data_IF_935774914949
#
_entry.id   IF_935774914949
#
_cell.length_a   1.000
_cell.length_b   1.000
_cell.length_c   1.000
_cell.angle_alpha   90.00
_cell.angle_beta   90.00
_cell.angle_gamma   90.00
#
_symmetry.space_group_name_H-M   'P 1'
#
loop_
_entity.id
_entity.type
_entity.pdbx_description
1 polymer ?
#
# COMPACT_ATOMS: atom_id res chain seq x y z
N UNK A 1 -41.26 6.11 -31.39
CA UNK A 1 -41.24 5.33 -32.61
C UNK A 1 -39.55 5.73 -33.68
N UNK A 2 -39.07 5.05 -33.46
CA UNK A 2 -37.42 4.94 -33.81
C UNK A 2 -37.51 4.88 -35.62
N UNK A 3 -37.40 5.49 -36.23
CA UNK A 3 -37.10 4.89 -37.87
C UNK A 3 -35.89 5.17 -37.67
N UNK A 4 -35.14 3.47 -38.63
CA UNK A 4 -34.28 3.42 -38.67
C UNK A 4 -34.08 3.12 -40.58
N UNK A 5 -33.14 4.39 -41.03
CA UNK A 5 -33.23 4.46 -42.56
C UNK A 5 -31.56 3.86 -42.91
N UNK A 6 -31.38 2.08 -43.17
CA UNK A 6 -30.26 2.11 -44.04
C UNK A 6 -29.05 2.62 -45.09
N UNK A 7 -29.35 3.72 -45.43
CA UNK A 7 -28.90 4.27 -46.49
C UNK A 7 -27.78 5.45 -45.51
N UNK A 8 -27.73 5.53 -44.23
CA UNK A 8 -27.00 6.67 -44.04
C UNK A 8 -25.80 6.28 -42.80
N UNK A 9 -25.80 5.31 -42.79
CA UNK A 9 -24.83 4.36 -42.13
C UNK A 9 -24.71 4.59 -40.67
N UNK A 10 -24.49 3.85 -39.64
CA UNK A 10 -24.36 4.29 -37.87
C UNK A 10 -23.39 5.44 -38.50
N UNK A 11 -23.08 6.45 -37.75
CA UNK A 11 -22.60 7.73 -37.71
C UNK A 11 -21.82 6.85 -35.65
N UNK A 12 -21.19 6.05 -35.79
CA UNK A 12 -20.46 5.72 -34.48
C UNK A 12 -19.55 6.69 -34.36
N UNK A 13 -19.60 8.05 -33.21
CA UNK A 13 -18.66 8.69 -32.48
C UNK A 13 -17.51 8.06 -31.61
N UNK A 14 -17.81 6.98 -31.97
CA UNK A 14 -16.70 6.53 -30.99
C UNK A 14 -15.35 5.43 -31.51
N UNK A 15 -15.25 5.84 -32.97
CA UNK A 15 -14.35 5.72 -34.00
C UNK A 15 -13.48 6.83 -34.45
N UNK A 16 -13.50 8.21 -33.38
CA UNK A 16 -12.25 8.88 -33.96
C UNK A 16 -11.67 9.39 -32.78
N UNK A 17 -10.81 8.03 -32.11
CA UNK A 17 -9.95 8.46 -30.77
C UNK A 17 -8.51 7.80 -31.37
N UNK A 18 -8.31 7.49 -33.05
CA UNK A 18 -6.50 7.02 -32.68
C UNK A 18 -6.55 8.30 -33.97
N UNK A 19 -6.01 9.30 -33.43
CA UNK A 19 -5.21 10.61 -34.15
C UNK A 19 -4.96 11.31 -33.02
N UNK A 20 -3.63 12.02 -32.52
CA UNK A 20 -3.91 12.74 -31.41
C UNK A 20 -3.35 12.01 -30.40
N UNK A 21 -2.16 10.86 -30.13
CA UNK A 21 -1.64 10.38 -29.27
C UNK A 21 -0.05 10.84 -29.91
N UNK A 22 0.22 12.18 -29.57
CA UNK A 22 1.69 13.24 -29.26
C UNK A 22 2.25 11.83 -28.41
N UNK A 23 3.59 11.27 -28.99
CA UNK A 23 4.41 10.62 -28.02
C UNK A 23 5.22 11.27 -26.33
N UNK A 24 4.33 11.36 -25.97
CA UNK A 24 4.30 11.65 -24.67
C UNK A 24 4.71 10.19 -24.16
N UNK A 25 5.91 9.96 -23.25
CA UNK A 25 6.69 8.96 -22.45
C UNK A 25 7.42 8.19 -23.36
N UNK A 26 7.45 7.75 -24.51
CA UNK A 26 8.45 6.89 -25.33
C UNK A 26 9.33 6.86 -24.53
N UNK A 27 9.83 5.49 -23.43
CA UNK A 27 11.32 5.77 -23.09
C UNK A 27 11.02 6.07 -21.77
N UNK A 28 10.20 6.96 -21.12
CA UNK A 28 9.99 7.46 -19.57
C UNK A 28 9.20 5.70 -19.16
N UNK A 29 9.34 5.75 -17.40
CA UNK A 29 8.60 4.64 -16.67
C UNK A 29 7.18 4.93 -16.71
N UNK A 30 6.24 4.04 -16.59
CA UNK A 30 4.93 4.93 -16.58
C UNK A 30 4.56 3.88 -15.28
N UNK A 31 3.62 4.09 -14.97
CA UNK A 31 2.84 3.63 -13.19
C UNK A 31 1.37 2.99 -13.29
N UNK A 32 1.48 1.76 -12.89
CA UNK A 32 -0.12 1.51 -13.08
C UNK A 32 -0.65 0.77 -12.04
N UNK A 33 -1.78 1.51 -10.99
CA UNK A 33 -2.34 1.29 -9.98
C UNK A 33 -3.28 -0.09 -10.82
N UNK A 34 -2.75 -1.17 -10.00
CA UNK A 34 -4.11 -2.25 -10.47
C UNK A 34 -5.06 -2.38 -9.22
N UNK A 35 -6.16 -2.40 -9.14
CA UNK A 35 -7.61 -3.23 -8.42
C UNK A 35 -8.19 -4.04 -8.43
N UNK A 36 -8.24 -4.99 -7.90
CA UNK A 36 -8.91 -6.28 -8.25
C UNK A 36 -10.12 -6.77 -6.66
N UNK A 37 -11.09 -7.79 -7.79
CA UNK A 37 -11.84 -8.19 -6.55
C UNK A 37 -11.08 -9.36 -5.67
N UNK A 38 -11.56 -9.94 -4.62
CA UNK A 38 -10.69 -11.15 -4.03
C UNK A 38 -11.05 -12.49 -5.37
N UNK A 39 -11.83 -12.49 -6.04
CA UNK A 39 -11.97 -13.63 -7.31
C UNK A 39 -11.33 -13.10 -8.61
N UNK A 40 -10.30 -12.01 -8.55
CA UNK A 40 -9.87 -11.83 -9.95
C UNK A 40 -8.36 -12.01 -9.86
N UNK A 41 -8.00 -12.18 -10.98
CA UNK A 41 -6.79 -11.83 -11.23
C UNK A 41 -6.68 -10.54 -11.44
N UNK A 42 -5.19 -9.92 -11.73
CA UNK A 42 -4.67 -8.65 -12.53
C UNK A 42 -4.91 -8.65 -13.95
N UNK A 43 -4.85 -9.56 -14.53
CA UNK A 43 -5.16 -9.89 -16.16
C UNK A 43 -3.41 -9.64 -16.31
N UNK A 44 -2.61 -10.39 -16.02
CA UNK A 44 -1.23 -10.43 -16.66
C UNK A 44 -0.68 -11.44 -16.31
N UNK A 45 0.72 -12.64 -16.92
CA UNK A 45 1.43 -12.54 -16.52
C UNK A 45 3.10 -12.35 -16.76
N UNK A 46 3.58 -12.54 -15.30
CA UNK A 46 5.22 -12.08 -15.33
C UNK A 46 5.78 -13.14 -15.94
N UNK A 47 6.80 -13.34 -17.03
CA UNK A 47 7.90 -13.77 -17.29
C UNK A 47 9.24 -13.73 -17.39
N UNK A 48 9.96 -14.49 -17.37
CA UNK A 48 11.43 -14.55 -17.56
C UNK A 48 11.99 -15.47 -18.61
N UNK A 49 12.42 -14.71 -19.76
CA UNK A 49 12.39 -15.10 -20.66
C UNK A 49 14.03 -15.45 -20.97
N UNK A 50 14.45 -16.95 -21.82
CA UNK A 50 16.02 -17.15 -21.96
C UNK A 50 16.39 -15.90 -22.95
N UNK A 51 17.51 -15.67 -22.32
CA UNK A 51 18.42 -14.42 -23.30
C UNK A 51 17.71 -13.53 -23.39
N UNK A 52 16.46 -12.76 -22.54
CA UNK A 52 16.12 -11.50 -22.33
C UNK A 52 16.20 -11.15 -20.50
N UNK A 53 16.58 -9.57 -20.97
CA UNK A 53 16.41 -9.36 -19.66
C UNK A 53 15.97 -8.68 -18.77
N UNK A 54 15.72 -8.97 -17.56
CA UNK A 54 14.48 -8.18 -16.42
C UNK A 54 13.29 -9.15 -16.71
N UNK A 55 12.40 -9.08 -15.87
CA UNK A 55 11.09 -9.50 -15.70
C UNK A 55 9.83 -8.95 -16.56
N UNK A 56 9.41 -9.80 -17.91
CA UNK A 56 8.42 -9.40 -19.00
C UNK A 56 7.10 -9.41 -18.36
N UNK A 57 6.30 -8.54 -18.59
CA UNK A 57 5.05 -9.03 -18.83
C UNK A 57 4.19 -9.21 -19.96
N UNK A 58 3.96 -10.59 -20.01
CA UNK A 58 2.65 -10.88 -21.11
C UNK A 58 1.47 -11.78 -21.16
N UNK A 59 0.69 -11.94 -22.15
CA UNK A 59 -0.50 -12.12 -21.54
C UNK A 59 -1.49 -11.39 -21.44
N UNK A 60 -1.55 -10.53 -21.21
CA UNK A 60 -2.32 -9.11 -21.16
C UNK A 60 -3.80 -9.68 -21.53
N UNK A 61 -4.55 -10.24 -20.40
CA UNK A 61 -6.09 -10.39 -20.62
C UNK A 61 -6.72 -9.51 -21.58
N UNK A 62 -7.56 -9.54 -22.99
CA UNK A 62 -8.46 -9.18 -23.51
C UNK A 62 -9.17 -8.43 -22.86
N UNK A 63 -9.51 -7.14 -22.67
CA UNK A 63 -10.64 -6.77 -21.68
C UNK A 63 -10.70 -6.41 -20.13
N UNK A 64 -9.24 -7.19 -19.62
CA UNK A 64 -9.03 -7.48 -18.31
C UNK A 64 -8.06 -6.03 -17.24
N UNK A 65 -8.16 -6.07 -16.42
CA UNK A 65 -7.95 -4.56 -15.50
C UNK A 65 -6.35 -4.36 -15.78
N UNK A 66 -5.38 -4.93 -16.14
CA UNK A 66 -3.85 -4.81 -16.76
C UNK A 66 -4.14 -4.12 -18.09
N UNK A 67 -5.30 -4.66 -19.28
CA UNK A 67 -5.60 -3.82 -20.71
C UNK A 67 -5.65 -2.85 -20.40
N UNK A 68 -7.00 -2.16 -19.16
CA UNK A 68 -8.00 -1.11 -19.09
C UNK A 68 -7.18 0.03 -18.48
N UNK A 69 -6.06 -0.12 -17.84
CA UNK A 69 -4.97 0.68 -17.30
C UNK A 69 -4.09 0.90 -18.67
N UNK A 70 -3.34 0.43 -19.56
CA UNK A 70 -2.92 0.41 -20.81
C UNK A 70 -1.80 -0.57 -20.35
N UNK A 71 -1.90 -1.16 -19.90
CA UNK A 71 -0.29 -2.74 -19.68
C UNK A 71 -0.63 -3.21 -20.84
N UNK A 72 0.98 -3.24 -21.47
CA UNK A 72 1.28 -4.00 -22.68
C UNK A 72 1.92 -5.01 -22.64
N UNK A 73 1.75 -6.00 -23.54
CA UNK A 73 2.65 -6.90 -23.86
C UNK A 73 4.32 -6.78 -24.10
N UNK A 74 5.38 -7.16 -23.54
CA UNK A 74 6.57 -6.73 -23.80
C UNK A 74 7.39 -5.38 -22.62
N UNK A 75 6.49 -5.05 -22.17
CA UNK A 75 6.64 -4.01 -21.00
C UNK A 75 7.52 -4.56 -20.09
N UNK A 76 8.30 -4.10 -19.34
CA UNK A 76 9.33 -4.27 -18.46
C UNK A 76 8.98 -4.12 -17.11
N UNK A 77 8.62 -4.63 -16.57
CA UNK A 77 8.62 -4.45 -14.48
C UNK A 77 9.61 -4.35 -13.94
N UNK A 78 10.00 -3.07 -13.73
CA UNK A 78 10.99 -2.13 -12.68
C UNK A 78 10.60 -2.10 -11.23
N UNK A 79 9.53 -1.67 -10.87
CA UNK A 79 8.71 -1.32 -9.21
C UNK A 79 7.69 -1.98 -9.19
N UNK A 80 7.59 -2.92 -8.00
CA UNK A 80 6.49 -3.24 -7.05
C UNK A 80 6.23 -2.42 -5.83
N UNK A 81 5.13 -1.99 -5.58
CA UNK A 81 4.56 -1.06 -4.38
C UNK A 81 5.74 0.34 -4.09
N UNK A 82 6.68 0.35 -4.96
CA UNK A 82 7.95 1.46 -4.96
C UNK A 82 9.16 1.06 -4.75
N UNK A 83 9.15 -0.18 -4.37
CA UNK A 83 10.16 -1.23 -4.44
C UNK A 83 10.94 -1.56 -5.91
N UNK A 84 12.43 -1.44 -5.95
CA UNK A 84 12.80 -1.52 -7.51
C UNK A 84 12.72 -3.21 -7.07
N UNK A 85 12.63 -3.97 -8.36
CA UNK A 85 12.84 -5.60 -8.21
C UNK A 85 13.64 -5.98 -9.61
N UNK A 86 13.98 -5.55 -10.64
CA UNK A 86 14.83 -5.50 -12.03
C UNK A 86 15.82 -6.96 -11.00
N UNK A 87 16.53 -6.32 -10.60
CA UNK A 87 17.66 -6.99 -9.75
C UNK A 87 17.52 -8.21 -9.21
N UNK A 88 15.91 -8.80 -8.57
CA UNK A 88 15.58 -9.65 -7.94
C UNK A 88 15.35 -10.90 -9.22
N UNK A 89 15.52 -12.20 -8.34
CA UNK A 89 15.04 -13.44 -9.08
C UNK A 89 13.77 -12.91 -9.13
N UNK A 90 12.88 -14.12 -10.48
CA UNK A 90 11.76 -14.11 -10.84
C UNK A 90 10.75 -14.54 -9.77
N UNK A 91 10.80 -15.39 -8.69
CA UNK A 91 10.10 -16.21 -7.97
C UNK A 91 9.57 -14.97 -6.93
N UNK A 92 10.65 -14.27 -6.36
CA UNK A 92 10.85 -13.21 -5.49
C UNK A 92 9.57 -11.87 -5.85
N UNK A 93 10.14 -11.81 -7.15
CA UNK A 93 9.01 -10.51 -7.54
C UNK A 93 7.57 -11.12 -7.97
N UNK A 94 6.95 -11.91 -8.50
CA UNK A 94 6.01 -12.80 -8.40
C UNK A 94 5.27 -13.49 -7.46
N UNK A 95 6.55 -13.07 -5.81
CA UNK A 95 5.86 -13.18 -4.40
C UNK A 95 5.76 -11.98 -4.08
N UNK A 96 6.49 -10.79 -4.41
CA UNK A 96 5.92 -9.80 -3.92
C UNK A 96 4.87 -8.68 -4.49
N UNK A 97 4.52 -9.26 -5.93
CA UNK A 97 2.73 -8.92 -6.55
C UNK A 97 1.78 -9.63 -5.59
N UNK A 98 1.95 -10.97 -5.75
CA UNK A 98 0.83 -11.89 -5.49
C UNK A 98 0.91 -11.57 -3.84
N UNK A 99 1.75 -11.33 -2.82
CA UNK A 99 1.67 -10.45 -1.49
C UNK A 99 1.00 -9.22 -1.53
N UNK A 100 1.21 -8.79 -2.64
CA UNK A 100 0.23 -7.27 -3.12
C UNK A 100 -1.45 -7.34 -2.98
N UNK A 101 -1.86 -8.76 -2.53
CA UNK A 101 -3.05 -9.11 -2.41
C UNK A 101 -4.34 -8.26 -3.79
N UNK A 102 -5.41 -7.13 -3.03
CA UNK A 102 -5.41 -6.76 -3.80
C UNK A 102 -5.64 -5.60 -4.53
N UNK A 103 -4.35 -4.58 -3.92
CA UNK A 103 -3.96 -3.62 -4.67
C UNK A 103 -2.68 -3.76 -5.29
N UNK A 104 -1.55 -3.46 -6.17
CA UNK A 104 -0.54 -3.32 -6.76
C UNK A 104 -0.09 -1.99 -7.63
N UNK A 105 1.16 -1.11 -7.20
CA UNK A 105 1.53 -0.11 -8.07
C UNK A 105 2.53 -0.97 -8.51
N UNK A 106 2.65 -1.05 -10.01
CA UNK A 106 3.59 -1.39 -10.64
C UNK A 106 4.23 -0.29 -11.57
N UNK A 107 5.71 -0.20 -11.37
CA UNK A 107 6.15 0.66 -12.74
C UNK A 107 6.94 -0.16 -13.48
N UNK A 108 6.60 0.52 -15.02
CA UNK A 108 6.88 -0.39 -16.38
C UNK A 108 7.53 0.50 -17.16
N UNK A 109 8.87 -0.04 -17.76
CA UNK A 109 9.15 0.41 -19.22
C UNK A 109 9.34 -0.44 -20.41
N UNK A 110 8.43 0.63 -21.09
CA UNK A 110 8.84 -0.66 -22.73
C UNK A 110 9.85 -1.29 -22.87
N UNK A 111 9.38 -2.47 -23.81
CA UNK A 111 10.82 -3.15 -24.02
C UNK A 111 12.20 -2.80 -24.70
N UNK A 112 11.33 -1.86 -25.46
CA UNK A 112 12.81 -1.15 -26.73
C UNK A 112 13.57 -0.41 -25.67
N UNK A 113 12.69 0.56 -25.46
CA UNK A 113 13.66 1.46 -24.00
C UNK A 113 14.27 1.00 -23.12
N UNK A 114 13.98 -0.28 -22.54
CA UNK A 114 14.53 -1.06 -21.55
C UNK A 114 15.92 -1.79 -21.91
N UNK A 115 15.92 -2.43 -23.19
CA UNK A 115 17.17 -2.79 -23.73
C UNK A 115 17.84 -2.02 -24.40
N UNK A 116 17.53 -0.92 -24.88
CA UNK A 116 18.25 0.53 -24.95
C UNK A 116 19.31 0.55 -23.49
N UNK A 117 18.21 1.12 -22.49
CA UNK A 117 18.89 1.71 -21.65
C UNK A 117 19.55 0.65 -20.81
N UNK A 118 19.40 -0.51 -20.88
CA UNK A 118 20.45 -1.60 -20.33
C UNK A 118 22.03 -1.75 -20.73
N UNK A 119 22.13 -1.75 -22.60
CA UNK A 119 23.11 -1.15 -23.59
C UNK A 119 23.64 0.01 -22.92
N UNK A 120 22.78 1.04 -22.69
CA UNK A 120 24.26 1.89 -22.44
C UNK A 120 24.47 1.97 -20.61
N UNK A 121 23.88 0.77 -20.59
CA UNK A 121 24.82 0.84 -19.03
C UNK A 121 24.40 1.87 -17.98
N UNK A 122 22.78 2.29 -18.06
CA UNK A 122 22.03 3.19 -17.26
C UNK A 122 21.64 2.72 -15.71
N UNK A 123 21.39 3.13 -15.05
CA UNK A 123 20.88 2.76 -13.54
C UNK A 123 19.44 2.97 -13.84
N UNK A 124 18.90 1.62 -14.07
CA UNK A 124 17.60 2.32 -14.16
C UNK A 124 16.60 2.49 -12.84
N UNK A 125 17.04 2.58 -11.83
CA UNK A 125 16.61 2.80 -10.15
C UNK A 125 16.54 4.24 -10.26
N UNK A 126 17.26 5.15 -11.11
CA UNK A 126 17.34 6.83 -10.74
C UNK A 126 16.55 7.09 -11.98
N UNK A 127 15.73 6.14 -12.89
CA UNK A 127 14.85 6.99 -13.77
C UNK A 127 13.36 7.14 -13.47
N UNK A 128 13.41 6.13 -11.89
CA UNK A 128 12.41 5.83 -10.87
C UNK A 128 12.47 7.36 -9.31
N UNK A 129 10.96 7.93 -9.03
CA UNK A 129 11.13 8.70 -7.87
C UNK A 129 11.31 7.66 -7.04
N UNK A 130 12.28 8.55 -6.49
CA UNK A 130 13.25 7.89 -4.89
C UNK A 130 12.47 7.42 -3.94
N UNK A 131 11.16 8.18 -3.49
CA UNK A 131 10.09 7.72 -2.59
C UNK A 131 8.55 7.53 -3.00
N UNK A 132 7.66 7.19 -3.25
CA UNK A 132 6.07 7.06 -3.48
C UNK A 132 5.31 6.59 -2.83
N UNK A 133 5.91 5.62 -1.50
CA UNK A 133 4.76 5.14 -0.96
C UNK A 133 4.42 6.22 0.28
N UNK A 134 3.19 6.08 0.30
CA UNK A 134 2.56 7.24 1.83
C UNK A 134 2.76 6.24 2.86
N UNK A 135 3.26 7.11 3.99
CA UNK A 135 3.40 6.41 5.18
C UNK A 135 2.00 6.17 6.30
N UNK A 136 2.44 4.81 6.71
CA UNK A 136 1.20 4.11 7.76
C UNK A 136 1.65 4.48 9.27
N UNK A 137 1.02 5.27 9.94
CA UNK A 137 1.54 5.79 11.41
C UNK A 137 0.55 5.36 12.42
N UNK A 138 1.26 4.50 13.30
CA UNK A 138 0.01 4.12 14.48
C UNK A 138 0.61 5.18 15.88
N UNK A 139 -0.08 6.05 16.36
CA UNK A 139 0.08 6.64 17.33
C UNK A 139 -0.66 6.87 18.37
N UNK A 140 0.23 6.33 19.70
CA UNK A 140 -0.82 6.34 21.09
C UNK A 140 -0.86 7.93 21.78
N UNK A 141 -1.51 8.16 21.67
CA UNK A 141 -1.88 9.46 22.87
C UNK A 141 -1.23 9.28 24.15
N UNK A 142 -0.37 10.47 24.83
CA UNK A 142 0.05 10.51 25.59
C UNK A 142 -0.47 11.95 26.78
N UNK A 143 0.00 12.07 28.17
CA UNK A 143 -0.46 13.13 28.93
C UNK A 143 -0.76 14.49 27.82
N UNK A 144 -0.01 14.67 26.85
CA UNK A 144 -0.07 16.06 25.57
C UNK A 144 -0.81 15.84 24.41
N UNK A 145 -1.29 15.04 24.33
CA UNK A 145 -2.21 14.24 23.25
C UNK A 145 -1.39 13.59 22.10
N UNK A 146 -1.88 13.50 20.64
CA UNK A 146 -0.97 12.81 19.96
C UNK A 146 0.10 13.60 19.31
N UNK A 147 0.91 14.63 19.73
CA UNK A 147 1.89 15.38 19.39
C UNK A 147 1.71 16.11 17.82
N UNK A 148 0.59 16.14 17.42
CA UNK A 148 0.29 16.86 15.81
C UNK A 148 -0.99 18.29 16.01
N UNK A 149 -0.71 18.98 15.05
CA UNK A 149 -2.04 19.54 14.89
C UNK A 149 -1.84 19.38 13.18
N UNK A 150 -3.18 20.17 12.81
CA UNK A 150 -3.52 20.27 11.66
C UNK A 150 -4.12 21.51 10.98
N UNK A 151 -3.39 21.94 10.06
CA UNK A 151 -3.76 23.04 9.17
C UNK A 151 -4.71 22.34 8.25
N UNK A 152 -5.50 23.50 7.48
CA UNK A 152 -6.68 23.38 6.57
C UNK A 152 -5.85 23.72 5.10
N UNK A 153 -6.60 23.42 3.87
CA UNK A 153 -5.61 24.14 2.96
C UNK A 153 -6.34 25.76 2.84
N UNK A 154 -5.13 26.26 2.33
CA UNK A 154 -4.98 27.46 2.44
C UNK A 154 -5.93 27.77 1.06
N UNK A 155 -6.81 28.51 1.02
CA UNK A 155 -7.17 29.35 -0.34
C UNK A 155 -6.09 30.33 -0.87
N UNK A 156 -5.55 29.54 -1.77
CA UNK A 156 -4.84 30.48 -3.05
C UNK A 156 -5.79 31.13 -3.65
N UNK A 157 -5.92 32.65 -2.80
CA UNK A 157 -6.56 33.41 -3.35
C UNK A 157 -5.75 34.04 -4.45
N UNK A 158 -6.12 34.15 -5.99
CA UNK A 158 -5.53 34.07 -7.10
C UNK A 158 -4.40 34.72 -6.93
N UNK A 159 -3.02 35.31 -7.88
CA UNK A 159 -1.88 35.67 -8.11
C UNK A 159 -2.76 37.45 -8.14
N UNK A 160 -2.69 38.46 -7.42
CA UNK A 160 -2.84 39.93 -7.60
C UNK A 160 -2.99 40.50 -6.60
N UNK A 161 -1.32 40.89 -5.92
CA UNK A 161 -1.84 42.98 -4.92
C UNK A 161 -1.33 42.54 -3.48
N UNK A 162 -0.23 42.80 -3.32
CA UNK A 162 0.79 43.06 -1.56
C UNK A 162 -0.98 43.98 -1.19
N UNK A 163 -0.97 43.59 0.37
CA UNK A 163 -1.94 44.27 1.31
C UNK A 163 -1.08 44.09 2.67
N UNK A 164 0.37 44.97 2.99
CA UNK A 164 0.54 45.89 3.94
C UNK A 164 0.18 45.24 5.19
N UNK A 165 1.41 45.32 5.55
CA UNK A 165 2.16 45.37 7.27
C UNK A 165 0.92 46.34 8.14
N UNK A 166 0.44 46.11 9.02
CA UNK A 166 0.38 47.16 10.34
C UNK A 166 0.44 46.22 11.40
N UNK A 167 1.88 46.43 11.92
CA UNK A 167 2.35 46.76 13.51
C UNK A 167 1.86 47.18 14.19
N UNK A 168 1.28 46.26 15.29
CA UNK A 168 1.09 47.13 16.87
C UNK A 168 1.69 46.25 17.70
N UNK A 169 3.13 46.80 18.14
CA UNK A 169 3.30 46.28 19.38
C UNK A 169 2.56 45.71 20.71
N UNK A 170 2.83 44.37 21.14
CA UNK A 170 2.97 44.04 22.52
C UNK A 170 3.07 42.77 22.67
N UNK A 171 4.89 41.87 22.81
CA UNK A 171 4.13 40.00 23.29
C UNK A 171 4.30 40.34 24.75
N UNK A 172 4.01 38.64 25.39
CA UNK A 172 4.30 37.29 24.42
C UNK A 172 2.48 36.62 24.94
N UNK A 173 1.97 35.45 24.60
CA UNK A 173 2.54 34.00 24.09
C UNK A 173 1.29 33.41 23.51
N UNK A 174 1.73 33.32 21.88
CA UNK A 174 0.69 32.06 21.17
C UNK A 174 -0.04 33.18 19.73
N UNK A 175 0.34 32.99 18.82
CA UNK A 175 -0.31 33.75 17.71
C UNK A 175 -1.49 32.75 17.26
N UNK A 176 -3.02 33.61 17.92
CA UNK A 176 -3.95 32.85 17.55
C UNK A 176 -3.81 32.78 15.74
N UNK A 177 -3.68 31.38 15.17
CA UNK A 177 -4.23 30.89 13.87
C UNK A 177 -5.24 32.00 13.34
N UNK A 178 -5.22 32.32 11.96
CA UNK A 178 -6.56 33.04 11.53
C UNK A 178 -7.65 31.53 11.32
N UNK A 179 -8.54 32.15 11.66
CA UNK A 179 -9.82 30.90 11.49
C UNK A 179 -10.26 30.68 10.68
N UNK A 180 -9.88 29.90 9.45
CA UNK A 180 -10.51 29.36 8.18
C UNK A 180 -12.08 29.79 7.86
N UNK A 181 -12.90 30.33 7.02
CA UNK A 181 -13.90 29.57 6.69
C UNK A 181 -14.67 28.61 6.82
N UNK A 182 -15.46 28.76 7.36
CA UNK A 182 -16.21 26.81 7.79
C UNK A 182 -16.96 26.37 6.47
N UNK A 183 -16.13 25.85 5.45
CA UNK A 183 -16.30 25.01 4.46
C UNK A 183 -15.32 24.27 3.59
N UNK A 184 -14.19 24.71 3.98
CA UNK A 184 -13.39 24.06 3.17
C UNK A 184 -12.95 22.68 3.36
N UNK A 185 -13.34 21.95 2.53
CA UNK A 185 -13.17 20.43 2.11
C UNK A 185 -11.49 20.23 1.63
N UNK A 186 -10.56 19.33 1.80
CA UNK A 186 -9.71 19.27 1.59
C UNK A 186 -8.55 18.68 2.01
N UNK A 187 -7.12 18.37 1.45
CA UNK A 187 -6.26 17.65 2.13
C UNK A 187 -5.80 18.59 3.55
N UNK A 188 -5.48 17.90 4.43
CA UNK A 188 -5.00 18.57 5.74
C UNK A 188 -3.53 18.50 5.79
N UNK A 189 -2.27 19.55 5.95
CA UNK A 189 -0.96 19.24 6.60
C UNK A 189 -0.88 19.20 8.24
N UNK A 190 -0.08 18.35 8.52
CA UNK A 190 0.06 18.07 9.74
C UNK A 190 1.74 18.77 10.48
N UNK A 191 0.99 19.62 11.11
CA UNK A 191 2.48 19.79 12.21
C UNK A 191 2.75 19.54 13.31
N UNK A 192 3.72 18.29 13.18
CA UNK A 192 4.18 17.58 14.23
C UNK A 192 5.31 18.35 15.07
N UNK A 193 4.71 17.70 16.67
CA UNK A 193 6.16 17.90 17.15
C UNK A 193 7.11 17.48 17.90
N UNK A 194 8.04 18.20 17.48
CA UNK A 194 9.40 17.57 18.33
C UNK A 194 9.18 16.69 19.65
N UNK A 195 10.06 15.34 19.73
CA UNK A 195 9.58 14.27 20.60
C UNK A 195 8.67 14.36 21.05
N UNK A 196 7.46 14.39 20.46
CA UNK A 196 5.94 14.37 20.40
C UNK A 196 5.50 12.63 19.88
N UNK A 197 4.39 12.13 20.22
CA UNK A 197 3.96 10.95 20.26
C UNK A 197 3.73 10.69 18.32
N UNK A 198 3.55 11.54 17.83
CA UNK A 198 3.71 11.23 16.37
C UNK A 198 4.81 11.26 15.71
N UNK A 199 6.23 12.08 16.34
CA UNK A 199 7.17 11.82 15.43
C UNK A 199 7.97 10.97 15.74
N UNK A 200 7.45 10.16 17.28
CA UNK A 200 7.89 8.78 17.33
C UNK A 200 7.06 7.58 16.62
N UNK A 201 5.96 8.13 16.77
CA UNK A 201 5.32 7.11 15.89
C UNK A 201 5.63 7.01 13.96
N UNK A 202 7.10 8.06 13.81
CA UNK A 202 7.22 7.91 12.16
C UNK A 202 6.55 9.42 11.28
N UNK A 203 5.79 10.01 11.76
CA UNK A 203 4.53 11.11 10.89
C UNK A 203 5.89 11.62 10.59
N UNK A 204 5.91 12.42 9.27
CA UNK A 204 6.75 13.10 9.20
C UNK A 204 6.39 14.57 8.96
N UNK A 205 7.01 15.53 9.96
CA UNK A 205 7.06 17.46 9.71
C UNK A 205 6.76 17.36 7.95
N UNK A 206 5.11 18.21 8.24
CA UNK A 206 4.61 19.34 7.48
C UNK A 206 3.97 17.89 6.17
N UNK A 207 3.86 16.48 6.76
CA UNK A 207 3.11 15.63 5.76
C UNK A 207 1.39 16.06 5.39
N UNK A 208 1.29 15.67 4.60
CA UNK A 208 -0.28 16.11 3.99
C UNK A 208 -1.05 14.42 4.41
N UNK A 209 -2.12 14.39 5.47
CA UNK A 209 -3.32 13.85 5.92
C UNK A 209 -4.02 13.07 4.96
N UNK A 210 -3.99 11.83 4.40
CA UNK A 210 -5.03 11.36 3.35
C UNK A 210 -6.18 10.46 4.36
N UNK A 211 -5.65 9.90 5.35
CA UNK A 211 -6.67 9.07 6.08
C UNK A 211 -6.79 8.94 7.32
N UNK A 212 -8.05 8.99 8.33
CA UNK A 212 -7.58 8.83 9.55
C UNK A 212 -8.42 7.33 9.91
N UNK A 213 -7.83 6.47 10.47
CA UNK A 213 -8.39 5.56 11.22
C UNK A 213 -8.80 4.64 10.00
N UNK A 214 -8.61 4.49 8.86
CA UNK A 214 -8.89 4.16 7.55
C UNK A 214 -10.18 4.72 6.56
N UNK A 215 -10.46 6.00 7.41
CA UNK A 215 -11.12 6.39 6.67
C UNK A 215 -10.85 7.63 5.56
N UNK A 216 -11.21 8.52 4.75
CA UNK A 216 -10.66 8.80 4.07
C UNK A 216 -11.04 10.52 4.22
N UNK A 217 -10.11 11.64 4.64
CA UNK A 217 -10.22 12.38 5.08
C UNK A 217 -10.66 14.24 3.99
N UNK A 218 -10.26 13.54 3.19
CA UNK A 218 -10.75 14.67 1.51
C UNK A 218 -12.27 14.98 1.73
N UNK A 219 -13.05 14.24 2.05
CA UNK A 219 -14.47 15.05 2.34
C UNK A 219 -14.45 16.25 3.95
N UNK A 220 -13.86 15.63 4.63
CA UNK A 220 -14.06 16.17 6.06
C UNK A 220 -13.83 18.04 6.19
N UNK A 221 -14.66 18.52 6.63
CA UNK A 221 -14.28 20.00 7.46
C UNK A 221 -13.08 19.58 8.41
N UNK A 222 -12.34 20.91 8.47
CA UNK A 222 -11.82 20.95 10.11
C UNK A 222 -12.61 20.66 11.48
N UNK A 223 -13.78 20.82 11.23
CA UNK A 223 -14.48 20.28 12.66
C UNK A 223 -14.94 18.79 12.44
N UNK A 224 -14.96 18.84 11.44
CA UNK A 224 -15.68 16.93 11.59
C UNK A 224 -13.92 16.31 11.57
N UNK A 225 -12.96 16.46 11.71
CA UNK A 225 -11.70 15.99 11.49
C UNK A 225 -11.41 16.03 13.03
N UNK A 226 -11.76 17.02 13.58
CA UNK A 226 -11.16 17.67 15.15
C UNK A 226 -12.32 17.08 15.82
N UNK A 227 -13.61 16.61 15.26
CA UNK A 227 -14.65 15.20 16.20
C UNK A 227 -14.23 14.12 15.90
N UNK A 228 -13.59 13.50 15.24
CA UNK A 228 -13.31 12.20 15.11
C UNK A 228 -12.02 12.12 15.66
N UNK A 229 -10.74 13.23 15.73
CA UNK A 229 -9.77 13.31 16.56
C UNK A 229 -9.94 12.91 18.21
N UNK A 230 -11.18 13.67 18.51
CA UNK A 230 -11.47 13.45 19.98
C UNK A 230 -11.87 12.04 20.03
N UNK A 231 -13.30 11.43 19.35
CA UNK A 231 -13.80 10.39 19.06
C UNK A 231 -12.70 9.04 19.49
N UNK A 232 -11.62 9.45 18.64
CA UNK A 232 -10.72 8.31 18.54
C UNK A 232 -10.07 7.71 19.53
N UNK A 233 -10.00 8.36 20.80
CA UNK A 233 -9.85 7.99 22.42
C UNK A 233 -8.48 8.38 22.88
N UNK A 234 -7.94 6.67 22.79
CA UNK A 234 -5.99 6.76 23.35
C UNK A 234 -5.33 6.74 21.87
N UNK A 235 -5.61 5.92 20.62
CA UNK A 235 -4.72 5.90 19.66
C UNK A 235 -5.36 6.40 18.78
N UNK A 236 -4.67 6.67 17.35
CA UNK A 236 -5.13 6.94 15.72
C UNK A 236 -3.95 6.41 14.97
N UNK A 237 -4.59 6.19 13.70
CA UNK A 237 -3.61 5.44 13.06
C UNK A 237 -3.44 6.60 11.46
N UNK A 238 -3.00 7.55 10.93
CA UNK A 238 -2.72 8.32 9.83
C UNK A 238 -2.30 7.92 8.75
N UNK A 239 -3.02 7.75 7.65
CA UNK A 239 -2.12 7.76 6.30
C UNK A 239 -1.63 9.02 5.93
N UNK A 240 -0.69 9.25 5.93
CA UNK A 240 0.15 10.49 4.76
C UNK A 240 0.83 10.81 4.26
N UNK A 241 1.04 11.30 3.39
CA UNK A 241 2.24 11.27 2.47
C UNK A 241 3.07 12.80 2.48
N UNK A 242 3.99 12.64 2.16
CA UNK A 242 4.95 13.90 1.99
C UNK A 242 4.73 15.26 0.54
N UNK A 243 5.13 16.10 0.29
CA UNK A 243 4.23 16.55 -0.65
C UNK A 243 4.98 16.32 -2.52
N UNK A 244 6.36 15.38 -2.00
CA UNK A 244 6.42 14.80 -3.72
C UNK A 244 5.85 13.29 -3.57
N UNK A 245 5.42 12.77 -2.38
CA UNK A 245 4.30 11.49 -2.62
C UNK A 245 3.03 12.10 -2.99
N UNK A 246 2.66 12.87 -2.57
CA UNK A 246 1.20 13.96 -2.70
C UNK A 246 1.55 13.98 -3.99
N UNK A 247 1.79 14.92 -4.81
CA UNK A 247 2.36 15.18 -5.39
C UNK A 247 2.22 13.93 -6.91
N UNK A 248 2.87 13.04 -6.44
CA UNK A 248 3.09 11.79 -7.55
C UNK A 248 1.83 11.20 -7.64
N UNK A 249 1.10 10.88 -6.75
CA UNK A 249 -0.64 10.53 -6.70
C UNK A 249 -1.59 11.28 -7.62
N UNK A 250 -1.14 12.59 -7.13
CA UNK A 250 -2.10 13.73 -7.53
C UNK A 250 -2.19 13.46 -9.29
N UNK A 251 -0.65 14.27 -9.90
CA UNK A 251 -0.56 14.21 -11.04
C UNK A 251 -1.05 13.49 -12.09
N UNK A 252 -0.87 12.01 -11.22
CA UNK A 252 -1.58 10.78 -12.17
C UNK A 252 -2.41 10.35 -11.91
N UNK A 253 -3.62 11.52 -10.90
CA UNK A 253 -4.97 10.82 -10.77
C UNK A 253 -5.11 9.48 -9.88
N UNK A 254 -4.05 9.09 -9.26
CA UNK A 254 -4.08 7.93 -8.43
C UNK A 254 -4.50 8.09 -6.66
N UNK A 255 -5.02 7.24 -6.43
CA UNK A 255 -5.28 7.19 -5.14
C UNK A 255 -4.44 6.67 -4.17
N UNK A 256 -3.73 7.33 -3.20
CA UNK A 256 -3.02 6.14 -1.87
C UNK A 256 -3.90 6.22 -1.53
N UNK A 257 -3.45 4.56 -1.11
CA UNK A 257 -4.60 3.88 -0.06
C UNK A 257 -3.24 3.72 0.68
N UNK A 258 -3.91 2.79 1.92
CA UNK A 258 -2.88 2.41 2.77
C UNK A 258 -2.39 0.65 3.00
N UNK A 259 -3.28 0.16 1.73
CA UNK A 259 -2.53 -0.73 1.11
C UNK A 259 -0.97 -0.72 0.03
N UNK A 260 -1.01 0.44 -0.18
CA UNK A 260 0.24 0.76 -0.51
C UNK A 260 1.19 1.85 0.23
N UNK A 261 1.00 2.04 1.59
CA UNK A 261 2.02 1.99 2.72
C UNK A 261 3.09 1.36 2.97
N UNK A 262 4.05 2.64 3.03
CA UNK A 262 5.23 2.12 3.79
C UNK A 262 4.52 1.71 6.13
N UNK A 263 4.88 0.78 5.82
CA UNK A 263 4.60 -0.05 7.27
C UNK A 263 5.37 -0.04 8.46
N UNK A 264 6.76 0.09 8.14
CA UNK A 264 7.82 -0.07 8.73
C UNK A 264 7.65 0.56 10.20
N UNK A 265 7.17 2.00 10.12
CA UNK A 265 7.03 2.44 11.81
C UNK A 265 5.74 1.98 12.25
N UNK A 266 4.89 0.48 11.80
CA UNK A 266 4.04 0.09 12.84
C UNK A 266 4.72 -0.27 13.95
N UNK A 267 4.13 -0.41 15.25
CA UNK A 267 4.60 -1.56 16.31
C UNK A 267 4.16 -2.90 15.98
N UNK A 268 3.85 -3.38 15.28
CA UNK A 268 3.03 -4.47 15.06
C UNK A 268 3.82 -5.02 13.57
N UNK A 269 4.44 -5.72 14.19
CA UNK A 269 5.28 -6.99 13.38
C UNK A 269 5.03 -8.51 12.87
N UNK A 270 5.31 -8.55 11.51
CA UNK A 270 4.90 -10.21 11.28
C UNK A 270 6.63 -10.92 12.10
N UNK A 271 6.27 -12.34 12.16
CA UNK A 271 7.53 -13.08 12.49
C UNK A 271 7.37 -13.97 11.81
N UNK A 272 8.60 -14.40 11.41
CA UNK A 272 9.23 -15.69 10.65
C UNK A 272 9.76 -16.59 11.16
N UNK A 273 8.68 -17.80 11.57
CA UNK A 273 9.18 -18.78 12.32
C UNK A 273 9.81 -20.28 11.24
N UNK A 274 11.09 -20.15 10.99
CA UNK A 274 11.57 -21.52 10.60
C UNK A 274 11.97 -22.67 11.62
N UNK A 275 11.43 -23.75 10.89
CA UNK A 275 11.30 -24.49 11.87
C UNK A 275 11.65 -26.12 11.38
N UNK A 276 12.33 -26.98 12.14
CA UNK A 276 12.53 -28.25 11.33
C UNK A 276 11.91 -29.44 12.42
N UNK A 277 11.21 -30.05 11.65
CA UNK A 277 10.44 -31.05 11.98
C UNK A 277 11.29 -32.07 13.28
N UNK A 278 11.15 -32.36 14.73
CA UNK A 278 11.78 -33.78 15.55
C UNK A 278 11.26 -34.86 15.39
N UNK A 279 11.19 -35.65 15.98
CA UNK A 279 11.21 -37.14 16.42
C UNK A 279 9.52 -37.20 16.93
N UNK A 280 9.19 -35.89 17.67
CA UNK A 280 7.80 -35.76 17.91
C UNK A 280 6.76 -34.69 17.16
N UNK A 281 7.56 -34.29 15.96
CA UNK A 281 6.46 -33.38 14.75
C UNK A 281 7.15 -32.25 15.46
N UNK A 282 6.55 -30.81 15.37
CA UNK A 282 6.76 -29.58 15.55
C UNK A 282 6.43 -29.07 16.57
N UNK A 283 5.41 -29.46 17.52
CA UNK A 283 4.93 -29.22 18.43
C UNK A 283 4.07 -28.40 18.58
N UNK A 284 2.76 -27.98 17.90
CA UNK A 284 2.70 -26.95 18.07
C UNK A 284 0.75 -27.58 17.68
N UNK A 285 -0.54 -27.25 17.76
CA UNK A 285 -1.80 -27.58 17.15
C UNK A 285 -2.13 -26.38 16.44
N UNK A 286 -2.99 -26.44 15.33
CA UNK A 286 -3.28 -24.99 14.43
C UNK A 286 -4.67 -25.78 14.90
N UNK A 287 -5.46 -24.38 14.83
CA UNK A 287 -7.21 -24.14 15.28
C UNK A 287 -7.46 -23.57 14.22
N UNK A 288 -8.87 -23.32 13.88
CA UNK A 288 -9.05 -23.16 12.74
C UNK A 288 -10.49 -21.93 14.17
N UNK A 289 -10.82 -20.88 14.24
CA UNK A 289 -11.32 -19.49 14.48
C UNK A 289 -11.87 -18.70 14.02
N UNK A 290 -12.43 -17.42 15.04
CA UNK A 290 -13.71 -16.64 14.11
C UNK A 290 -12.27 -15.30 14.18
N UNK A 291 -11.88 -14.71 13.45
CA UNK A 291 -11.47 -12.81 12.95
C UNK A 291 -11.86 -12.71 13.45
N UNK A 292 -11.69 -11.24 13.82
CA UNK A 292 -12.36 -9.96 14.43
C UNK A 292 -13.48 -8.96 13.23
N UNK A 293 -12.61 -9.20 11.98
CA UNK A 293 -13.69 -8.98 10.63
C UNK A 293 -14.61 -9.93 10.38
N UNK A 294 -15.46 -10.97 10.87
CA UNK A 294 -16.13 -11.48 10.93
C UNK A 294 -15.68 -12.88 10.01
N UNK A 295 -14.95 -12.97 9.22
CA UNK A 295 -13.92 -14.59 8.86
C UNK A 295 -13.84 -15.34 9.83
N UNK A 296 -12.94 -16.63 8.89
CA UNK A 296 -12.19 -17.45 9.89
C UNK A 296 -10.45 -17.44 9.69
N UNK A 297 -9.82 -17.66 10.80
CA UNK A 297 -8.73 -17.48 10.58
C UNK A 297 -7.87 -18.97 11.37
N UNK A 298 -6.49 -18.87 10.98
CA UNK A 298 -5.97 -20.05 11.55
C UNK A 298 -5.38 -19.70 12.62
N UNK A 299 -4.83 -20.22 14.12
CA UNK A 299 -3.89 -19.69 14.93
C UNK A 299 -3.08 -20.91 15.50
N UNK A 300 -2.14 -20.41 15.90
CA UNK A 300 -1.05 -21.46 16.30
C UNK A 300 -1.87 -21.55 17.93
N UNK A 301 -1.40 -22.74 18.52
CA UNK A 301 -2.48 -23.36 19.71
C UNK A 301 -1.22 -24.64 20.70
N UNK A 302 -1.31 -24.41 21.66
CA UNK A 302 -1.08 -25.57 22.52
C UNK A 302 1.00 -25.89 22.32
N UNK A 303 1.74 -24.73 22.26
CA UNK A 303 2.90 -24.85 21.90
C UNK A 303 3.40 -25.73 23.10
N UNK A 304 4.52 -26.61 22.55
CA UNK A 304 4.58 -27.88 23.74
C UNK A 304 6.39 -26.84 23.78
N UNK A 305 6.74 -27.22 25.05
CA UNK A 305 7.73 -26.72 26.15
C UNK A 305 9.49 -27.67 25.18
N UNK A 306 10.29 -26.82 24.81
CA UNK A 306 11.32 -27.66 24.35
C UNK A 306 11.20 -28.17 23.36
N UNK A 307 10.22 -28.05 22.13
CA UNK A 307 9.85 -28.28 21.12
C UNK A 307 10.21 -27.75 19.48
N UNK A 308 10.46 -27.64 18.75
CA UNK A 308 10.85 -26.53 17.39
C UNK A 308 9.83 -25.59 17.37
N UNK A 309 8.56 -25.69 17.30
CA UNK A 309 7.56 -24.60 17.63
C UNK A 309 8.02 -23.25 18.50
N UNK A 310 8.71 -23.81 20.09
CA UNK A 310 8.65 -22.98 20.90
C UNK A 310 9.97 -22.41 20.66
N UNK A 311 11.06 -23.21 20.21
CA UNK A 311 12.45 -22.97 19.92
C UNK A 311 12.50 -21.66 18.61
N UNK A 312 11.43 -21.89 17.57
CA UNK A 312 11.42 -20.85 16.90
C UNK A 312 11.11 -19.63 16.87
N UNK A 313 10.22 -19.68 18.15
CA UNK A 313 9.56 -18.42 18.92
C UNK A 313 7.75 -18.27 18.78
N UNK A 314 7.63 -19.49 18.38
CA UNK A 314 5.86 -19.37 18.30
C UNK A 314 5.50 -18.95 19.74
N UNK A 315 4.10 -18.23 19.75
CA UNK A 315 3.45 -18.01 20.48
C UNK A 315 2.13 -18.62 20.32
N UNK A 316 1.44 -18.61 22.00
CA UNK A 316 -0.15 -19.12 21.63
C UNK A 316 -0.80 -18.25 21.22
N UNK A 317 -2.06 -18.11 20.48
CA UNK A 317 -2.34 -16.99 19.72
C UNK A 317 -2.19 -16.58 19.01
N UNK A 318 -1.04 -16.88 18.35
CA UNK A 318 -0.31 -16.21 17.02
C UNK A 318 -1.69 -16.69 16.05
N UNK A 319 -1.68 -15.85 15.15
CA UNK A 319 -2.29 -15.83 13.62
C UNK A 319 -1.31 -16.43 12.69
N UNK A 320 -1.49 -17.50 11.96
CA UNK A 320 -1.01 -17.57 10.83
C UNK A 320 -1.20 -17.08 9.62
N UNK A 321 -0.28 -16.82 8.74
CA UNK A 321 -0.30 -15.85 7.53
C UNK A 321 -0.23 -16.30 6.48
N UNK A 322 1.12 -16.68 6.36
CA UNK A 322 1.71 -17.73 5.20
C UNK A 322 2.53 -18.81 5.46
N UNK A 323 2.74 -19.96 4.67
CA UNK A 323 3.37 -20.95 5.13
C UNK A 323 4.75 -20.80 3.47
N UNK A 324 5.27 -21.40 3.70
CA UNK A 324 6.87 -21.33 2.82
C UNK A 324 6.43 -19.95 1.59
N UNK A 325 5.92 -19.16 2.35
CA UNK A 325 6.22 -17.78 1.44
C UNK A 325 4.79 -17.83 0.69
N UNK A 326 3.88 -18.33 0.79
CA UNK A 326 2.54 -18.68 -0.18
C UNK A 326 1.63 -17.96 0.97
N UNK A 327 0.89 -17.16 1.30
CA UNK A 327 -0.44 -16.76 1.91
C UNK A 327 -1.48 -17.92 2.09
N UNK A 328 -2.03 -17.97 2.89
CA UNK A 328 -3.04 -19.13 3.31
C UNK A 328 -4.01 -18.12 3.45
N UNK A 329 -4.45 -16.75 2.77
CA UNK A 329 -5.50 -16.35 2.61
C UNK A 329 -6.65 -17.10 1.90
N UNK A 330 -8.28 -17.36 2.15
CA UNK A 330 -8.61 -18.29 1.43
C UNK A 330 -8.72 -19.24 1.50
N UNK A 331 -7.38 -19.61 2.30
CA UNK A 331 -7.44 -21.49 2.16
C UNK A 331 -8.16 -22.01 3.41
N UNK A 332 -9.01 -23.28 3.07
CA UNK A 332 -9.85 -23.87 4.47
C UNK A 332 -8.75 -24.25 5.53
N UNK A 333 -9.00 -25.29 6.74
CA UNK A 333 -8.04 -25.60 7.57
C UNK A 333 -7.68 -26.77 7.08
N UNK A 334 -8.07 -27.90 6.26
CA UNK A 334 -7.44 -28.54 5.58
C UNK A 334 -6.39 -28.04 4.30
N UNK A 335 -6.92 -27.30 3.82
CA UNK A 335 -5.69 -27.05 2.34
C UNK A 335 -4.61 -26.10 3.45
N UNK A 336 -4.55 -25.58 4.44
CA UNK A 336 -3.41 -25.04 5.15
C UNK A 336 -2.72 -26.16 5.91
N UNK A 337 -3.06 -27.26 6.56
CA UNK A 337 -2.39 -28.32 7.21
C UNK A 337 -1.50 -29.10 6.26
N UNK A 338 -2.89 -29.71 5.21
CA UNK A 338 -1.68 -29.85 3.99
C UNK A 338 -0.52 -28.70 3.30
N UNK A 339 -0.60 -27.54 3.27
CA UNK A 339 0.35 -27.23 2.62
C UNK A 339 1.51 -26.85 3.92
N UNK A 340 1.32 -26.72 5.42
CA UNK A 340 1.79 -27.03 6.21
C UNK A 340 2.78 -28.55 5.95
N UNK A 341 2.42 -29.76 5.59
CA UNK A 341 2.92 -31.00 5.82
C UNK A 341 3.43 -31.13 3.97
N UNK A 342 3.75 -29.91 3.44
CA UNK A 342 3.88 -30.22 1.77
C UNK A 342 5.51 -30.73 1.37
N UNK A 343 6.26 -30.23 2.75
CA UNK A 343 7.68 -30.31 2.85
C UNK A 343 7.93 -31.18 4.12
N UNK A 344 8.20 -32.30 3.94
CA UNK A 344 8.12 -33.62 5.04
C UNK A 344 9.20 -33.25 5.98
N UNK A 345 10.03 -32.21 6.29
CA UNK A 345 10.80 -31.78 7.89
C UNK A 345 11.27 -30.67 8.24
N UNK A 346 10.16 -29.35 7.01
CA UNK A 346 11.02 -28.37 7.67
C UNK A 346 9.44 -27.02 7.03
N UNK A 347 9.46 -26.68 8.11
CA UNK A 347 8.21 -25.69 7.24
C UNK A 347 9.01 -23.84 7.58
N UNK A 348 8.56 -23.02 6.73
CA UNK A 348 8.47 -21.55 7.39
C UNK A 348 7.01 -20.91 7.70
N UNK A 349 6.86 -20.59 8.51
CA UNK A 349 5.46 -19.77 8.93
C UNK A 349 5.47 -18.60 9.18
N UNK A 350 4.75 -17.37 8.58
CA UNK A 350 4.94 -15.74 8.95
C UNK A 350 3.50 -16.25 9.99
N UNK A 351 4.37 -15.49 10.88
CA UNK A 351 2.56 -15.18 11.88
C UNK A 351 2.28 -13.76 12.41
N UNK A 352 1.99 -13.19 12.90
CA UNK A 352 1.41 -11.88 13.51
C UNK A 352 0.58 -12.38 15.37
N UNK A 353 0.99 -11.52 16.04
CA UNK A 353 0.49 -11.63 17.42
C UNK A 353 -0.94 -11.51 17.46
N UNK A 354 -1.44 -11.71 18.64
CA UNK A 354 -2.92 -10.90 18.78
C UNK A 354 -3.51 -9.11 18.68
N UNK A 355 -2.57 -8.96 19.08
CA UNK A 355 -2.77 -7.75 19.41
C UNK A 355 -2.23 -6.36 17.92
N UNK A 356 -1.52 -7.33 16.70
CA UNK A 356 -1.21 -6.76 15.09
C UNK A 356 -2.34 -7.88 14.52
N UNK A 357 -2.96 -8.50 15.06
CA UNK A 357 -3.92 -9.27 14.24
C UNK A 357 -5.04 -8.25 14.04
N UNK A 358 -5.59 -8.13 15.40
CA UNK A 358 -6.88 -7.15 15.70
C UNK A 358 -6.36 -5.30 15.23
N UNK A 359 -5.05 -5.20 15.24
CA UNK A 359 -5.02 -4.13 14.44
C UNK A 359 -4.95 -3.94 13.21
N UNK A 360 -4.60 -4.47 12.06
CA UNK A 360 -4.76 -4.92 10.71
C UNK A 360 -5.87 -5.08 10.66
N UNK A 361 -6.68 -6.10 11.09
CA UNK A 361 -8.05 -6.18 11.00
C UNK A 361 -9.19 -4.98 11.22
N UNK A 362 -8.87 -3.87 11.83
CA UNK A 362 -9.22 -3.01 12.43
C UNK A 362 -9.51 -1.47 11.54
N UNK A 363 -8.35 -1.80 10.43
CA UNK A 363 -8.23 -0.74 9.59
C UNK A 363 -7.99 -1.06 8.40
N UNK A 364 -9.16 -2.04 8.44
CA UNK A 364 -9.54 -2.62 7.15
C UNK A 364 -8.27 -3.28 6.30
N UNK A 365 -6.95 -3.51 6.42
CA UNK A 365 -6.01 -4.30 5.82
C UNK A 365 -6.00 -5.25 5.01
N UNK A 366 -5.86 -5.90 4.23
CA UNK A 366 -5.16 -7.42 3.96
C UNK A 366 -4.16 -7.96 5.30
N UNK A 367 -4.04 -9.09 4.95
CA UNK A 367 -2.86 -9.46 6.03
C UNK A 367 -1.54 -9.16 5.83
N UNK A 368 -1.67 -9.12 6.51
CA UNK A 368 0.17 -7.78 6.52
C UNK A 368 1.68 -9.07 5.54
N UNK A 369 0.87 -10.16 5.19
CA UNK A 369 2.23 -10.86 4.08
C UNK A 369 3.06 -9.78 3.44
N UNK A 370 2.54 -8.91 2.76
CA UNK A 370 3.70 -8.19 1.93
C UNK A 370 4.62 -7.55 2.98
N UNK A 371 4.98 -7.56 4.44
CA UNK A 371 5.90 -7.42 5.06
C UNK A 371 7.04 -8.31 4.96
N UNK A 372 6.93 -9.50 4.27
CA UNK A 372 8.30 -10.37 4.00
C UNK A 372 9.50 -9.52 4.06
N UNK A 373 10.79 -9.98 5.12
CA UNK A 373 11.92 -8.97 5.09
C UNK A 373 12.45 -9.53 3.66
N UNK A 374 13.70 -8.52 3.17
CA UNK A 374 14.60 -9.15 1.98
C UNK A 374 15.41 -9.76 1.96
#
# INVERSE_FOLDING_TARGET
KFEFNPKDGIDNPALSLAEDMDGEGVGEPRFYLLSKGSAETFGFCLHEELGCRGHIIRQVELGGLAQRRGLQDGDRLLQVNGQFVDHLDHCRVVQKIKASGNQVLLAVLDGDSYEAAKDLGRDLSQMLPADIRPRLCHIMRDRSGFGFSVSGPEGKVGSGMPVLQTSLTQHPTHPRLPLLPAGVKGTFQLSVRQDGPAERAGVPPGSWLLELNGASVRSYSHAQLAKKLKQSGSKVTLLVASDAVEEFYRLRGLQATAALADTSWLPFKVRELHMVKGPAGYGFLLKEDDCISGGIGQFLWDVDAGLPAEQAGMKEGDRLLAVNGESIEGLDHLQTVLRIRAHDNEVTLLVIDPAGDEFYQSVGFGDPVWSLPD
#
